data_IF_518457057804
#
_entry.id   IF_518457057804
#
_cell.length_a   1.000
_cell.length_b   1.000
_cell.length_c   1.000
_cell.angle_alpha   90.00
_cell.angle_beta   90.00
_cell.angle_gamma   90.00
#
_symmetry.space_group_name_H-M   'P 1'
#
loop_
_entity.id
_entity.type
_entity.pdbx_description
1 polymer ?
2 non-polymer ?
3 non-polymer ?
4 water ?
#
# COMPACT_ATOMS: atom_id res chain seq x y z
N UNK A 24 10.53 10.22 7.88
CA UNK A 24 10.75 9.05 6.96
C UNK A 24 10.54 7.74 7.73
N UNK A 25 10.33 6.66 6.98
CA UNK A 25 10.31 5.30 7.56
C UNK A 25 11.28 4.42 6.80
N UNK A 26 11.76 3.37 7.43
CA UNK A 26 12.78 2.47 6.85
C UNK A 26 12.42 1.03 7.18
N UNK A 27 12.82 0.12 6.31
CA UNK A 27 12.70 -1.33 6.54
C UNK A 27 13.89 -2.02 5.90
N UNK A 28 14.52 -2.89 6.68
CA UNK A 28 15.66 -3.71 6.24
C UNK A 28 15.25 -5.16 6.15
N UNK A 29 15.37 -5.72 4.95
CA UNK A 29 15.07 -7.16 4.69
C UNK A 29 16.11 -8.04 5.40
N UNK A 30 17.39 -7.64 5.39
CA UNK A 30 18.45 -8.39 6.12
C UNK A 30 18.07 -8.44 7.61
N UNK A 31 17.84 -9.63 8.14
CA UNK A 31 17.49 -9.81 9.55
C UNK A 31 16.02 -9.64 9.79
N UNK A 32 15.19 -9.46 8.77
CA UNK A 32 13.75 -9.24 8.99
C UNK A 32 13.10 -10.51 9.50
N UNK A 33 12.08 -10.35 10.33
CA UNK A 33 11.23 -11.45 10.82
C UNK A 33 9.82 -10.90 10.92
N UNK A 34 8.83 -11.75 11.22
CA UNK A 34 7.46 -11.26 11.35
C UNK A 34 7.35 -10.06 12.29
N UNK A 35 8.07 -10.11 13.42
CA UNK A 35 7.97 -9.01 14.41
C UNK A 35 8.50 -7.72 13.79
N UNK A 36 9.67 -7.73 13.18
CA UNK A 36 10.26 -6.50 12.68
C UNK A 36 9.40 -5.93 11.53
N UNK A 37 8.90 -6.76 10.63
CA UNK A 37 7.94 -6.31 9.60
C UNK A 37 6.69 -5.71 10.25
N UNK A 38 6.10 -6.38 11.22
CA UNK A 38 4.92 -5.84 11.89
C UNK A 38 5.20 -4.49 12.45
N UNK A 39 6.36 -4.33 13.08
CA UNK A 39 6.70 -3.02 13.69
C UNK A 39 6.89 -2.00 12.57
N UNK A 40 7.53 -2.35 11.47
CA UNK A 40 7.67 -1.41 10.33
C UNK A 40 6.28 -0.95 9.82
N UNK A 41 5.35 -1.86 9.66
CA UNK A 41 4.00 -1.47 9.15
C UNK A 41 3.33 -0.57 10.20
N UNK A 42 3.48 -0.86 11.49
CA UNK A 42 2.91 0.02 12.54
C UNK A 42 3.53 1.39 12.36
N UNK A 43 4.84 1.44 12.14
CA UNK A 43 5.56 2.72 11.98
C UNK A 43 5.16 3.48 10.71
N UNK A 44 4.91 2.77 9.62
CA UNK A 44 4.40 3.41 8.36
C UNK A 44 3.02 4.03 8.64
N UNK A 45 2.11 3.28 9.24
CA UNK A 45 0.79 3.85 9.61
C UNK A 45 0.98 5.10 10.44
N UNK A 46 1.86 5.04 11.43
CA UNK A 46 1.99 6.18 12.37
C UNK A 46 2.64 7.37 11.70
N UNK A 47 3.25 7.21 10.54
CA UNK A 47 3.91 8.33 9.86
C UNK A 47 2.86 9.11 9.08
N UNK A 48 1.63 8.63 8.98
CA UNK A 48 0.59 9.31 8.18
C UNK A 48 -0.19 10.25 9.10
N UNK A 49 -0.38 11.52 8.74
CA UNK A 49 -1.07 12.46 9.62
C UNK A 49 -2.59 12.26 9.58
N UNK A 50 -3.21 12.61 10.70
CA UNK A 50 -4.67 12.60 10.85
C UNK A 50 -5.04 13.64 11.90
N UNK A 51 -6.23 14.19 11.75
CA UNK A 51 -6.79 15.19 12.70
C UNK A 51 -7.78 14.49 13.62
N UNK A 52 -8.43 13.43 13.14
CA UNK A 52 -9.41 12.70 13.96
C UNK A 52 -9.38 11.24 13.61
N UNK A 53 -10.04 10.47 14.46
CA UNK A 53 -10.36 9.06 14.22
C UNK A 53 -11.87 8.94 14.05
N UNK A 54 -12.28 7.98 13.26
CA UNK A 54 -13.70 7.63 13.08
C UNK A 54 -13.81 6.17 13.48
N UNK A 55 -14.64 5.85 14.45
CA UNK A 55 -14.72 4.50 15.01
C UNK A 55 -13.30 4.02 15.34
N UNK A 56 -12.49 4.90 15.89
CA UNK A 56 -11.15 4.60 16.43
C UNK A 56 -10.18 4.23 15.30
N UNK A 57 -10.48 4.62 14.07
CA UNK A 57 -9.55 4.41 12.94
C UNK A 57 -9.09 5.77 12.48
N UNK A 58 -7.77 6.01 12.33
CA UNK A 58 -7.30 7.26 11.76
C UNK A 58 -7.95 7.62 10.42
N UNK A 59 -8.42 8.86 10.34
CA UNK A 59 -8.96 9.42 9.10
C UNK A 59 -7.87 10.21 8.39
N UNK A 60 -7.43 9.75 7.22
CA UNK A 60 -6.38 10.47 6.48
C UNK A 60 -6.92 11.84 6.09
N UNK A 61 -5.99 12.78 5.88
CA UNK A 61 -6.36 14.20 5.65
C UNK A 61 -6.97 14.35 4.25
N UNK A 62 -7.86 15.35 4.04
CA UNK A 62 -8.39 15.64 2.72
C UNK A 62 -7.30 16.03 1.71
N UNK A 63 -6.32 16.79 2.18
CA UNK A 63 -5.30 17.40 1.31
C UNK A 63 -4.10 17.81 2.15
N UNK A 64 -2.91 17.77 1.55
CA UNK A 64 -1.66 18.32 2.13
C UNK A 64 -0.93 19.04 0.99
N UNK A 65 -0.65 20.33 1.15
CA UNK A 65 0.02 21.17 0.11
C UNK A 65 1.52 20.88 0.06
N UNK A 66 2.09 20.86 -1.14
CA UNK A 66 3.54 20.89 -1.34
C UNK A 66 4.25 19.62 -0.88
N UNK A 67 5.50 19.71 -0.44
CA UNK A 67 6.39 18.53 -0.23
C UNK A 67 5.94 17.68 0.97
N UNK A 68 5.23 18.28 1.94
CA UNK A 68 4.75 17.57 3.14
C UNK A 68 3.77 16.46 2.78
N UNK A 69 3.23 16.47 1.56
CA UNK A 69 2.28 15.44 1.11
C UNK A 69 2.98 14.09 0.97
N UNK A 70 4.30 14.06 0.89
CA UNK A 70 5.00 12.82 0.54
C UNK A 70 5.85 12.31 1.69
N UNK A 71 5.66 11.04 2.04
CA UNK A 71 6.50 10.30 2.98
C UNK A 71 7.55 9.57 2.16
N UNK A 72 8.76 9.54 2.65
CA UNK A 72 9.84 8.73 2.08
C UNK A 72 9.98 7.44 2.86
N UNK A 73 9.94 6.32 2.15
CA UNK A 73 10.09 4.98 2.71
C UNK A 73 11.35 4.39 2.15
N UNK A 74 12.37 4.18 2.97
CA UNK A 74 13.67 3.62 2.58
C UNK A 74 13.59 2.12 2.77
N UNK A 75 13.78 1.36 1.69
CA UNK A 75 13.69 -0.11 1.71
C UNK A 75 15.04 -0.68 1.34
N UNK A 76 15.49 -1.66 2.09
CA UNK A 76 16.81 -2.27 1.86
C UNK A 76 16.61 -3.76 1.61
N UNK A 77 17.22 -4.27 0.54
CA UNK A 77 17.12 -5.72 0.21
C UNK A 77 18.07 -6.52 1.13
N UNK A 78 18.05 -7.85 0.99
CA UNK A 78 18.92 -8.71 1.86
C UNK A 78 20.37 -8.21 1.78
N UNK A 79 20.80 -7.86 0.58
CA UNK A 79 22.22 -7.54 0.34
C UNK A 79 22.50 -6.06 0.73
N UNK A 80 21.51 -5.31 1.25
CA UNK A 80 21.77 -3.95 1.78
C UNK A 80 21.69 -2.82 0.72
N UNK A 81 21.33 -3.15 -0.50
CA UNK A 81 21.04 -2.13 -1.56
C UNK A 81 19.64 -1.56 -1.28
N UNK A 82 19.39 -0.36 -1.76
CA UNK A 82 18.20 0.37 -1.29
C UNK A 82 17.52 1.13 -2.41
N UNK A 83 16.22 1.28 -2.24
CA UNK A 83 15.44 2.31 -2.98
C UNK A 83 14.71 3.16 -1.94
N UNK A 84 14.36 4.34 -2.34
CA UNK A 84 13.49 5.21 -1.54
C UNK A 84 12.17 5.34 -2.29
N UNK A 85 11.06 5.14 -1.64
CA UNK A 85 9.72 5.16 -2.27
C UNK A 85 8.98 6.38 -1.76
N UNK A 86 8.36 7.13 -2.66
CA UNK A 86 7.54 8.30 -2.29
C UNK A 86 6.10 7.86 -2.17
N UNK A 87 5.48 8.14 -1.03
CA UNK A 87 4.08 7.76 -0.73
C UNK A 87 3.27 9.00 -0.39
N UNK A 88 2.14 9.17 -1.04
CA UNK A 88 1.22 10.29 -0.70
C UNK A 88 0.51 9.96 0.62
N UNK A 89 0.63 10.84 1.60
CA UNK A 89 0.13 10.53 2.96
C UNK A 89 -1.36 10.69 3.05
N UNK A 90 -2.02 11.27 2.06
CA UNK A 90 -3.49 11.37 2.08
C UNK A 90 -4.16 10.09 1.61
N UNK A 91 -3.46 9.22 0.89
CA UNK A 91 -4.15 8.04 0.31
C UNK A 91 -3.24 6.80 0.26
N UNK A 92 -2.08 6.89 0.88
CA UNK A 92 -1.05 5.81 0.90
C UNK A 92 -0.67 5.39 -0.53
N UNK A 93 -0.77 6.26 -1.49
CA UNK A 93 -0.48 5.88 -2.89
C UNK A 93 1.00 6.10 -3.20
N UNK A 94 1.63 5.04 -3.67
CA UNK A 94 3.04 5.09 -4.14
C UNK A 94 3.08 5.79 -5.50
N UNK A 95 3.89 6.84 -5.55
CA UNK A 95 3.98 7.74 -6.71
C UNK A 95 5.20 7.44 -7.57
N UNK A 96 6.27 6.98 -6.93
CA UNK A 96 7.54 6.80 -7.61
C UNK A 96 8.58 6.42 -6.62
N UNK A 97 9.79 6.30 -7.09
CA UNK A 97 10.90 5.85 -6.24
C UNK A 97 12.22 6.29 -6.84
N UNK A 98 13.25 6.30 -6.01
CA UNK A 98 14.61 6.66 -6.35
C UNK A 98 15.48 5.43 -6.21
N UNK A 99 16.25 5.13 -7.23
CA UNK A 99 17.27 4.07 -7.20
C UNK A 99 18.59 4.67 -7.65
N UNK A 100 19.53 4.82 -6.72
CA UNK A 100 20.88 5.41 -6.95
C UNK A 100 20.66 6.83 -7.45
N UNK A 101 20.92 7.10 -8.73
CA UNK A 101 20.92 8.46 -9.31
C UNK A 101 19.71 8.65 -10.24
N UNK A 102 18.77 7.70 -10.30
CA UNK A 102 17.64 7.78 -11.25
C UNK A 102 16.32 7.72 -10.46
N UNK A 103 15.44 8.68 -10.71
CA UNK A 103 14.07 8.62 -10.14
C UNK A 103 13.14 8.04 -11.18
N UNK A 104 12.06 7.45 -10.71
CA UNK A 104 11.06 6.75 -11.52
C UNK A 104 9.70 7.16 -11.01
N UNK A 105 8.85 7.57 -11.92
CA UNK A 105 7.49 7.99 -11.53
C UNK A 105 6.45 7.34 -12.41
N UNK A 106 5.30 6.99 -11.83
CA UNK A 106 4.18 6.52 -12.65
C UNK A 106 3.77 7.59 -13.66
N UNK A 107 3.20 7.15 -14.77
CA UNK A 107 2.72 8.03 -15.85
C UNK A 107 1.30 8.48 -15.50
N UNK A 108 1.16 9.44 -14.61
CA UNK A 108 -0.16 9.97 -14.21
C UNK A 108 0.06 11.32 -13.54
N UNK A 109 -0.97 12.20 -13.52
CA UNK A 109 -0.77 13.56 -13.00
C UNK A 109 -0.33 13.68 -11.54
N UNK A 110 -0.82 12.80 -10.67
CA UNK A 110 -0.43 12.92 -9.25
C UNK A 110 1.08 12.65 -9.12
N UNK A 111 1.60 11.71 -9.90
CA UNK A 111 3.01 11.31 -9.82
C UNK A 111 3.85 12.40 -10.48
N UNK A 112 3.34 12.99 -11.57
CA UNK A 112 4.07 14.14 -12.18
C UNK A 112 4.17 15.30 -11.18
N UNK A 113 3.10 15.56 -10.43
CA UNK A 113 3.12 16.59 -9.37
C UNK A 113 4.14 16.21 -8.28
N UNK A 114 4.15 14.94 -7.84
CA UNK A 114 5.07 14.51 -6.79
C UNK A 114 6.48 14.82 -7.26
N UNK A 115 6.77 14.61 -8.54
CA UNK A 115 8.13 14.79 -9.06
C UNK A 115 8.61 16.25 -8.99
N UNK A 116 7.72 17.19 -8.72
CA UNK A 116 8.07 18.61 -8.44
C UNK A 116 8.68 18.73 -7.05
N UNK A 117 8.46 17.77 -6.16
CA UNK A 117 8.77 17.89 -4.72
C UNK A 117 9.80 16.89 -4.22
N UNK A 118 9.87 15.68 -4.78
CA UNK A 118 10.74 14.61 -4.23
C UNK A 118 11.78 14.24 -5.29
N UNK A 119 12.90 13.74 -4.80
CA UNK A 119 13.98 13.15 -5.63
C UNK A 119 14.54 14.14 -6.66
N UNK A 120 14.48 15.41 -6.31
CA UNK A 120 14.82 16.50 -7.26
C UNK A 120 16.27 16.38 -7.72
N UNK A 121 17.16 15.80 -6.88
CA UNK A 121 18.64 15.72 -7.10
C UNK A 121 19.02 14.49 -7.92
N UNK A 122 18.08 13.63 -8.30
CA UNK A 122 18.35 12.54 -9.24
C UNK A 122 18.94 13.12 -10.53
N UNK A 123 19.84 12.38 -11.13
CA UNK A 123 20.51 12.84 -12.38
C UNK A 123 19.52 12.84 -13.52
N UNK A 124 18.54 11.93 -13.51
CA UNK A 124 17.50 11.89 -14.55
C UNK A 124 16.26 11.33 -13.89
N UNK A 125 15.17 11.63 -14.53
CA UNK A 125 13.85 11.17 -14.10
C UNK A 125 13.23 10.37 -15.22
N UNK A 126 12.90 9.13 -14.94
CA UNK A 126 12.19 8.28 -15.93
C UNK A 126 10.73 8.24 -15.57
N UNK A 127 9.89 8.48 -16.55
CA UNK A 127 8.46 8.23 -16.40
C UNK A 127 8.19 6.83 -16.88
N UNK A 128 7.71 5.98 -15.98
CA UNK A 128 7.39 4.59 -16.35
C UNK A 128 6.29 4.58 -17.39
N UNK A 129 6.21 3.56 -18.26
CA UNK A 129 5.21 3.57 -19.32
C UNK A 129 3.88 2.94 -18.89
N UNK A 130 3.40 3.33 -17.71
CA UNK A 130 2.10 2.94 -17.15
C UNK A 130 1.81 3.85 -15.96
N UNK A 131 0.56 4.04 -15.69
CA UNK A 131 0.09 4.58 -14.40
C UNK A 131 0.26 3.54 -13.30
N UNK A 132 -0.03 3.99 -12.08
CA UNK A 132 0.20 3.15 -10.90
C UNK A 132 -1.02 2.44 -10.38
N UNK A 133 -2.11 2.38 -11.14
CA UNK A 133 -3.30 1.64 -10.70
C UNK A 133 -3.13 0.15 -11.05
N UNK A 134 -3.87 -0.68 -10.35
CA UNK A 134 -3.75 -2.13 -10.54
C UNK A 134 -4.06 -2.55 -11.97
N UNK A 135 -5.09 -1.94 -12.57
CA UNK A 135 -5.51 -2.36 -13.92
C UNK A 135 -4.32 -2.21 -14.88
N UNK A 136 -3.64 -1.07 -14.86
CA UNK A 136 -2.56 -0.82 -15.83
C UNK A 136 -1.31 -1.62 -15.45
N UNK A 137 -1.03 -1.77 -14.15
CA UNK A 137 0.16 -2.53 -13.73
C UNK A 137 -0.01 -3.99 -14.10
N UNK A 138 -1.21 -4.56 -13.93
CA UNK A 138 -1.39 -5.98 -14.26
C UNK A 138 -1.26 -6.20 -15.76
N UNK A 139 -1.74 -5.27 -16.58
CA UNK A 139 -1.52 -5.38 -18.05
C UNK A 139 -0.02 -5.32 -18.35
N UNK A 140 0.73 -4.40 -17.74
CA UNK A 140 2.17 -4.27 -18.01
C UNK A 140 2.92 -5.51 -17.50
N UNK A 141 2.48 -6.08 -16.38
CA UNK A 141 3.16 -7.26 -15.79
C UNK A 141 2.83 -8.55 -16.56
N UNK A 142 1.70 -8.53 -17.28
CA UNK A 142 1.20 -9.69 -18.01
C UNK A 142 0.50 -10.70 -17.13
N UNK A 143 0.18 -10.36 -15.87
CA UNK A 143 -0.45 -11.27 -14.89
C UNK A 143 -1.34 -10.45 -13.97
N UNK A 144 -2.50 -10.98 -13.52
CA UNK A 144 -3.24 -10.35 -12.43
C UNK A 144 -2.56 -10.57 -11.08
N UNK A 145 -2.89 -9.74 -10.11
CA UNK A 145 -2.45 -9.91 -8.69
C UNK A 145 -2.62 -11.35 -8.22
N UNK A 146 -3.71 -12.01 -8.59
CA UNK A 146 -4.01 -13.37 -8.10
C UNK A 146 -2.86 -14.33 -8.40
N UNK A 147 -2.06 -14.09 -9.43
CA UNK A 147 -1.05 -15.06 -9.92
C UNK A 147 0.37 -14.67 -9.51
N UNK A 148 0.58 -13.57 -8.81
CA UNK A 148 1.93 -13.07 -8.44
C UNK A 148 2.16 -13.35 -6.97
N UNK A 149 3.11 -14.26 -6.63
CA UNK A 149 3.41 -14.49 -5.23
C UNK A 149 3.88 -13.21 -4.53
N UNK A 150 3.45 -13.05 -3.30
CA UNK A 150 3.90 -11.90 -2.47
C UNK A 150 4.47 -12.47 -1.19
N UNK A 151 5.19 -11.61 -0.46
CA UNK A 151 5.88 -12.00 0.76
C UNK A 151 7.15 -11.20 0.91
N UNK A 152 7.88 -11.45 1.98
CA UNK A 152 9.13 -10.69 2.19
C UNK A 152 10.20 -11.11 1.18
N UNK A 153 10.35 -12.40 0.81
CA UNK A 153 11.30 -12.70 -0.26
C UNK A 153 10.93 -11.97 -1.56
N UNK A 154 9.63 -11.93 -1.87
CA UNK A 154 9.18 -11.25 -3.08
C UNK A 154 9.56 -9.77 -3.00
N UNK A 155 9.46 -9.15 -1.81
CA UNK A 155 9.84 -7.74 -1.67
C UNK A 155 11.33 -7.57 -1.88
N UNK A 156 12.17 -8.47 -1.34
CA UNK A 156 13.60 -8.47 -1.67
C UNK A 156 13.79 -8.47 -3.20
N UNK A 157 13.13 -9.38 -3.86
CA UNK A 157 13.29 -9.50 -5.33
C UNK A 157 12.82 -8.18 -5.98
N UNK A 158 11.74 -7.62 -5.50
CA UNK A 158 11.16 -6.38 -6.12
C UNK A 158 12.16 -5.24 -5.95
N UNK A 159 12.76 -5.06 -4.80
CA UNK A 159 13.76 -3.99 -4.59
C UNK A 159 14.90 -4.23 -5.57
N UNK A 160 15.38 -5.47 -5.67
CA UNK A 160 16.47 -5.84 -6.61
C UNK A 160 16.07 -5.41 -8.02
N UNK A 161 14.88 -5.79 -8.45
CA UNK A 161 14.41 -5.47 -9.81
C UNK A 161 14.41 -3.96 -10.01
N UNK A 162 13.89 -3.19 -9.07
CA UNK A 162 13.74 -1.73 -9.25
C UNK A 162 15.07 -0.97 -9.19
N UNK A 163 16.16 -1.58 -8.75
CA UNK A 163 17.47 -0.86 -8.64
C UNK A 163 17.99 -0.35 -9.99
N UNK A 164 17.65 -1.07 -11.04
CA UNK A 164 18.11 -0.78 -12.42
C UNK A 164 16.91 -0.90 -13.34
N UNK A 165 16.69 0.05 -14.21
CA UNK A 165 15.43 0.04 -15.02
C UNK A 165 15.17 -1.27 -15.82
N UNK A 166 13.96 -1.80 -15.70
CA UNK A 166 13.33 -2.79 -16.61
C UNK A 166 11.80 -2.65 -16.56
N UNK A 167 11.14 -1.98 -17.49
CA UNK A 167 9.74 -1.55 -17.23
C UNK A 167 8.82 -2.77 -17.06
N UNK A 168 9.01 -3.84 -17.83
CA UNK A 168 8.11 -5.01 -17.71
C UNK A 168 8.30 -5.66 -16.33
N UNK A 169 9.54 -5.95 -15.95
CA UNK A 169 9.89 -6.63 -14.67
C UNK A 169 9.47 -5.66 -13.57
N UNK A 170 9.62 -4.36 -13.78
CA UNK A 170 9.28 -3.34 -12.77
C UNK A 170 7.78 -3.42 -12.46
N UNK A 171 6.91 -3.68 -13.43
CA UNK A 171 5.47 -3.64 -13.14
C UNK A 171 5.13 -4.70 -12.09
N UNK A 172 5.62 -5.90 -12.26
CA UNK A 172 5.37 -6.98 -11.27
C UNK A 172 6.01 -6.65 -9.94
N UNK A 173 7.21 -6.11 -9.95
CA UNK A 173 7.91 -5.68 -8.70
C UNK A 173 7.05 -4.63 -7.99
N UNK A 174 6.48 -3.70 -8.72
CA UNK A 174 5.66 -2.64 -8.13
C UNK A 174 4.37 -3.24 -7.56
N UNK A 175 3.77 -4.22 -8.22
CA UNK A 175 2.62 -4.90 -7.61
C UNK A 175 3.01 -5.53 -6.28
N UNK A 176 4.18 -6.13 -6.20
CA UNK A 176 4.63 -6.73 -4.91
C UNK A 176 4.83 -5.60 -3.90
N UNK A 177 5.52 -4.55 -4.29
CA UNK A 177 5.84 -3.43 -3.39
C UNK A 177 4.57 -2.83 -2.83
N UNK A 178 3.61 -2.56 -3.68
CA UNK A 178 2.34 -1.94 -3.22
C UNK A 178 1.70 -2.83 -2.17
N UNK A 179 1.59 -4.09 -2.44
CA UNK A 179 0.77 -4.99 -1.56
C UNK A 179 1.51 -5.22 -0.25
N UNK A 180 2.85 -5.22 -0.21
CA UNK A 180 3.62 -5.54 1.00
C UNK A 180 3.82 -4.28 1.84
N UNK A 181 3.53 -3.11 1.36
CA UNK A 181 3.73 -1.86 2.10
C UNK A 181 2.37 -1.19 2.28
N UNK A 182 1.89 -0.47 1.26
CA UNK A 182 0.63 0.29 1.35
C UNK A 182 -0.53 -0.59 1.74
N UNK A 183 -0.74 -1.75 1.12
CA UNK A 183 -1.97 -2.52 1.43
C UNK A 183 -1.86 -3.09 2.84
N UNK A 184 -0.66 -3.47 3.29
CA UNK A 184 -0.46 -3.98 4.65
C UNK A 184 -0.71 -2.86 5.62
N UNK A 185 -0.36 -1.63 5.32
CA UNK A 185 -0.64 -0.48 6.19
C UNK A 185 -2.13 -0.31 6.32
N UNK A 186 -2.88 -0.45 5.24
CA UNK A 186 -4.34 -0.25 5.25
C UNK A 186 -5.08 -1.31 6.05
N UNK A 187 -4.62 -2.56 6.06
CA UNK A 187 -5.40 -3.70 6.62
C UNK A 187 -4.51 -4.59 7.47
N UNK A 188 -4.89 -4.78 8.72
CA UNK A 188 -4.18 -5.70 9.63
C UNK A 188 -4.15 -7.10 9.02
N UNK A 189 -5.23 -7.56 8.41
CA UNK A 189 -5.22 -8.91 7.82
C UNK A 189 -4.09 -9.03 6.80
N UNK A 190 -3.93 -8.03 5.94
CA UNK A 190 -2.89 -8.12 4.90
C UNK A 190 -1.52 -8.07 5.54
N UNK A 191 -1.29 -7.24 6.56
CA UNK A 191 -0.03 -7.31 7.34
C UNK A 191 0.19 -8.74 7.82
N UNK A 192 -0.80 -9.37 8.39
CA UNK A 192 -0.63 -10.72 8.91
C UNK A 192 -0.35 -11.71 7.78
N UNK A 193 -0.97 -11.55 6.63
CA UNK A 193 -0.69 -12.43 5.48
C UNK A 193 0.77 -12.27 5.05
N UNK A 194 1.32 -11.07 5.07
CA UNK A 194 2.73 -10.92 4.67
C UNK A 194 3.63 -11.50 5.76
N UNK A 195 3.27 -11.36 7.04
CA UNK A 195 4.05 -12.03 8.11
C UNK A 195 4.07 -13.52 7.88
N UNK A 196 2.98 -14.13 7.46
CA UNK A 196 2.93 -15.59 7.17
C UNK A 196 3.89 -15.91 6.04
N UNK A 197 4.15 -14.96 5.16
CA UNK A 197 5.03 -15.08 3.98
C UNK A 197 6.38 -14.42 4.23
N UNK A 198 6.89 -14.46 5.46
CA UNK A 198 8.18 -13.81 5.77
C UNK A 198 9.34 -14.54 5.09
N UNK A 199 9.19 -15.86 4.91
CA UNK A 199 10.30 -16.69 4.40
C UNK A 199 9.88 -17.55 3.22
N UNK A 200 8.66 -17.40 2.72
CA UNK A 200 8.09 -18.21 1.61
C UNK A 200 7.00 -17.36 0.97
N UNK A 201 7.19 -16.98 -0.26
CA UNK A 201 6.15 -16.24 -0.99
C UNK A 201 4.96 -17.12 -1.32
N UNK A 202 3.79 -16.51 -1.43
CA UNK A 202 2.59 -17.24 -1.85
C UNK A 202 1.65 -16.21 -2.46
N UNK A 203 0.94 -16.59 -3.49
CA UNK A 203 -0.05 -15.69 -4.12
C UNK A 203 -1.02 -15.22 -3.04
N UNK A 204 -1.56 -14.00 -3.22
CA UNK A 204 -2.48 -13.45 -2.22
C UNK A 204 -3.76 -14.28 -2.03
N UNK A 205 -4.24 -14.30 -0.81
CA UNK A 205 -5.52 -14.93 -0.48
C UNK A 205 -6.65 -14.20 -1.18
N UNK A 206 -7.77 -14.90 -1.27
CA UNK A 206 -8.97 -14.28 -1.86
C UNK A 206 -9.38 -13.03 -1.05
N UNK A 207 -9.30 -13.10 0.28
CA UNK A 207 -9.66 -11.96 1.11
C UNK A 207 -8.71 -10.81 0.87
N UNK A 208 -7.44 -11.09 0.63
CA UNK A 208 -6.45 -10.02 0.39
C UNK A 208 -6.89 -9.18 -0.81
N UNK A 209 -7.20 -9.85 -1.92
CA UNK A 209 -7.63 -9.15 -3.15
C UNK A 209 -8.90 -8.37 -2.86
N UNK A 210 -9.84 -8.99 -2.16
CA UNK A 210 -11.13 -8.35 -1.85
C UNK A 210 -10.95 -7.05 -1.06
N UNK A 211 -10.11 -7.13 -0.03
CA UNK A 211 -9.85 -5.94 0.82
C UNK A 211 -9.17 -4.83 0.01
N UNK A 212 -8.15 -5.21 -0.75
CA UNK A 212 -7.43 -4.23 -1.59
C UNK A 212 -8.45 -3.50 -2.46
N UNK A 213 -9.39 -4.23 -3.05
CA UNK A 213 -10.36 -3.68 -4.01
C UNK A 213 -11.38 -2.83 -3.27
N UNK A 214 -11.56 -3.01 -1.99
CA UNK A 214 -12.69 -2.44 -1.24
C UNK A 214 -12.29 -1.27 -0.35
N UNK A 215 -11.02 -0.90 -0.28
CA UNK A 215 -10.59 0.10 0.73
C UNK A 215 -11.37 1.40 0.60
N UNK A 216 -11.50 1.91 -0.61
CA UNK A 216 -12.24 3.18 -0.82
C UNK A 216 -13.70 3.04 -0.38
N UNK A 217 -14.35 1.97 -0.79
CA UNK A 217 -15.75 1.73 -0.44
C UNK A 217 -15.95 1.62 1.06
N UNK A 218 -15.12 0.82 1.71
CA UNK A 218 -15.20 0.63 3.17
C UNK A 218 -14.96 1.96 3.84
N UNK A 219 -13.94 2.70 3.41
CA UNK A 219 -13.63 4.00 4.01
C UNK A 219 -14.88 4.88 3.97
N UNK A 220 -15.44 4.99 2.80
CA UNK A 220 -16.64 5.85 2.60
C UNK A 220 -17.77 5.41 3.54
N UNK A 221 -18.07 4.13 3.58
CA UNK A 221 -19.20 3.65 4.41
C UNK A 221 -18.93 3.87 5.88
N UNK A 222 -17.70 3.72 6.35
CA UNK A 222 -17.41 3.92 7.78
C UNK A 222 -17.58 5.38 8.13
N UNK A 223 -17.18 6.29 7.26
CA UNK A 223 -17.40 7.73 7.51
C UNK A 223 -18.89 8.07 7.48
N UNK A 224 -19.63 7.57 6.50
CA UNK A 224 -21.10 7.78 6.47
C UNK A 224 -21.75 7.15 7.70
N UNK A 225 -21.22 6.07 8.26
CA UNK A 225 -21.87 5.40 9.40
C UNK A 225 -21.91 6.34 10.59
N UNK A 226 -20.98 7.27 10.70
CA UNK A 226 -20.85 8.16 11.88
C UNK A 226 -22.13 8.97 12.05
N UNK A 227 -22.87 9.29 10.96
CA UNK A 227 -24.19 9.99 10.99
C UNK A 227 -25.43 9.10 10.74
N UNK A 228 -25.22 7.79 10.86
CA UNK A 228 -26.23 6.76 10.54
C UNK A 228 -26.13 5.69 11.62
N UNK A 229 -25.75 6.03 12.83
CA UNK A 229 -25.80 5.08 13.98
C UNK A 229 -24.96 3.85 13.69
N UNK A 230 -23.86 4.00 12.99
CA UNK A 230 -22.93 2.87 12.78
C UNK A 230 -23.37 1.98 11.64
N UNK A 231 -24.42 2.32 10.93
CA UNK A 231 -24.98 1.48 9.85
C UNK A 231 -24.43 1.99 8.54
N UNK A 232 -23.94 1.09 7.71
CA UNK A 232 -23.50 1.44 6.34
C UNK A 232 -24.73 1.87 5.53
N UNK A 233 -24.64 2.97 4.84
CA UNK A 233 -25.71 3.38 3.90
C UNK A 233 -25.82 2.38 2.77
N UNK A 234 -24.68 1.87 2.30
CA UNK A 234 -24.64 0.83 1.25
C UNK A 234 -23.77 -0.32 1.76
N UNK A 235 -24.33 -1.51 2.04
CA UNK A 235 -23.51 -2.66 2.46
C UNK A 235 -22.43 -2.99 1.44
N UNK A 236 -21.28 -3.43 1.95
CA UNK A 236 -20.08 -3.75 1.13
C UNK A 236 -19.88 -5.26 1.16
N UNK A 237 -19.73 -5.88 0.01
CA UNK A 237 -19.47 -7.33 -0.09
C UNK A 237 -17.96 -7.57 -0.05
N UNK A 238 -17.51 -8.46 0.83
CA UNK A 238 -16.09 -8.84 0.93
C UNK A 238 -15.98 -10.35 0.84
N UNK A 239 -14.75 -10.82 0.65
CA UNK A 239 -14.40 -12.24 0.91
C UNK A 239 -13.71 -12.30 2.25
N UNK A 240 -14.12 -13.21 3.11
CA UNK A 240 -13.55 -13.32 4.47
C UNK A 240 -12.32 -14.23 4.45
N UNK A 241 -11.79 -14.45 5.65
CA UNK A 241 -10.51 -15.18 5.80
C UNK A 241 -10.67 -16.66 5.46
N UNK A 242 -11.90 -17.17 5.37
CA UNK A 242 -12.21 -18.58 5.01
C UNK A 242 -12.51 -18.69 3.51
N UNK A 243 -12.50 -17.57 2.77
CA UNK A 243 -12.77 -17.55 1.33
C UNK A 243 -14.24 -17.46 1.00
N UNK A 244 -15.09 -17.12 1.96
CA UNK A 244 -16.54 -17.03 1.74
C UNK A 244 -16.97 -15.57 1.57
N UNK A 245 -17.98 -15.37 0.75
CA UNK A 245 -18.56 -14.02 0.55
C UNK A 245 -19.38 -13.60 1.75
N UNK A 246 -19.17 -12.39 2.24
CA UNK A 246 -19.90 -11.84 3.40
C UNK A 246 -20.33 -10.43 3.04
N UNK A 247 -21.44 -10.01 3.62
CA UNK A 247 -21.96 -8.65 3.48
C UNK A 247 -21.64 -7.90 4.77
N UNK A 248 -20.97 -6.78 4.67
CA UNK A 248 -20.65 -5.89 5.81
C UNK A 248 -21.71 -4.81 5.85
N UNK A 249 -22.42 -4.72 6.96
CA UNK A 249 -23.55 -3.80 7.10
C UNK A 249 -23.32 -2.74 8.16
N UNK A 250 -22.39 -2.92 9.10
CA UNK A 250 -22.30 -1.96 10.22
C UNK A 250 -20.94 -2.07 10.87
N UNK A 251 -20.65 -1.09 11.69
CA UNK A 251 -19.31 -0.88 12.28
C UNK A 251 -19.00 -1.93 13.35
N UNK A 252 -19.90 -2.81 13.73
CA UNK A 252 -19.50 -3.87 14.69
C UNK A 252 -18.83 -5.04 13.98
N UNK A 253 -18.80 -5.05 12.65
CA UNK A 253 -18.04 -6.08 11.93
C UNK A 253 -16.56 -6.06 12.32
N UNK A 254 -15.98 -7.24 12.33
CA UNK A 254 -14.51 -7.35 12.56
C UNK A 254 -13.72 -6.60 11.50
N UNK A 255 -14.23 -6.40 10.30
CA UNK A 255 -13.40 -5.64 9.32
C UNK A 255 -13.24 -4.21 9.83
N UNK A 256 -14.24 -3.69 10.52
CA UNK A 256 -14.17 -2.31 11.07
C UNK A 256 -13.50 -2.30 12.44
N UNK A 257 -13.78 -3.25 13.31
CA UNK A 257 -13.24 -3.20 14.69
C UNK A 257 -11.79 -3.65 14.77
N UNK A 258 -11.34 -4.48 13.86
CA UNK A 258 -9.99 -5.08 13.97
C UNK A 258 -9.13 -4.85 12.71
N UNK A 259 -9.71 -4.89 11.54
CA UNK A 259 -8.92 -5.10 10.32
C UNK A 259 -8.48 -3.76 9.73
N UNK A 260 -9.40 -2.95 9.21
CA UNK A 260 -8.98 -1.69 8.55
C UNK A 260 -8.25 -0.79 9.55
N UNK A 261 -7.19 -0.14 9.07
CA UNK A 261 -6.28 0.62 9.95
C UNK A 261 -6.21 2.09 9.59
N UNK A 262 -6.68 2.47 8.41
CA UNK A 262 -6.59 3.84 7.86
C UNK A 262 -7.85 4.05 7.03
N UNK A 263 -8.40 5.25 7.07
CA UNK A 263 -9.57 5.59 6.22
C UNK A 263 -9.17 6.65 5.19
N UNK A 264 -9.48 6.35 3.93
CA UNK A 264 -9.38 7.34 2.84
C UNK A 264 -10.46 8.39 3.10
N UNK A 265 -10.09 9.65 3.12
CA UNK A 265 -11.06 10.72 3.42
C UNK A 265 -12.11 10.76 2.29
N UNK A 266 -13.38 10.89 2.64
CA UNK A 266 -14.47 10.94 1.63
C UNK A 266 -14.31 12.12 0.67
N UNK A 267 -13.56 13.15 1.06
CA UNK A 267 -13.26 14.31 0.18
C UNK A 267 -12.36 13.89 -0.97
N UNK A 268 -11.75 12.69 -0.93
CA UNK A 268 -10.89 12.17 -2.01
C UNK A 268 -11.53 10.98 -2.71
X LIG B 1 -3.25 0.45 -5.21
X LIG B 1 -3.15 0.37 -6.53
X LIG B 1 -2.08 1.09 -6.96
X LIG B 1 -1.48 1.63 -5.85
X LIG B 1 -0.37 2.45 -5.64
X LIG B 1 0.42 2.93 -6.65
X LIG B 1 -0.01 2.78 -4.40
X LIG B 1 -0.78 2.32 -3.35
X LIG B 1 -1.88 1.56 -3.51
X LIG B 1 -2.21 1.23 -4.78
X LIG C 1 -24.08 -5.73 12.26
X LIG C 1 -25.18 -6.68 11.81
X LIG C 1 -25.09 -8.00 12.58
X LIG C 1 -23.69 -8.59 12.49
X LIG C 1 -22.67 -7.53 12.87
X LIG C 1 -21.22 -8.00 12.77
X LIG C 1 -27.35 -5.89 11.01
X LIG C 1 -28.67 -5.36 11.48
X LIG C 1 -26.49 -6.10 12.00
X LIG C 1 -26.01 -8.94 12.02
X LIG C 1 -23.66 -9.70 13.39
X LIG C 1 -22.85 -6.39 12.03
X LIG C 1 -20.96 -8.42 11.43
X LIG C 1 -27.11 -6.12 9.83
#
# INVERSE_FOLDING_TARGET
MSRFSVLSFLILAIFLGGSIVKGDVSFRLSGADPRSYGMFIKDLRNALPFREKVYNIPLLLPSVSGAGRYLLMHLFNYDGKTITVAVDVTNVYIMGYLADTTSYFFNEPAAELASQYVFRDARRKITLPYSGNYERLQIAAGKPREKIPIGLPALDSAISTLLHYDSTAAAGALLVLIQTTAEAARFKYIEQQIQERAYRDEVPSLATISLENSWSGLSKQIQLAQGNNGIFRTPIVLVDNKGNRVQITNVTSKVVTSNIQLLLNTRNIAEGDNGDVSTTHGFSSY
ADE N9 C8 N7 C5 C6 N6 N1 C2 N3 C4
NAG C1 C2 C3 C4 C5 C6 C7 C8 N2 O3 O4 O5 O6 O7
#
